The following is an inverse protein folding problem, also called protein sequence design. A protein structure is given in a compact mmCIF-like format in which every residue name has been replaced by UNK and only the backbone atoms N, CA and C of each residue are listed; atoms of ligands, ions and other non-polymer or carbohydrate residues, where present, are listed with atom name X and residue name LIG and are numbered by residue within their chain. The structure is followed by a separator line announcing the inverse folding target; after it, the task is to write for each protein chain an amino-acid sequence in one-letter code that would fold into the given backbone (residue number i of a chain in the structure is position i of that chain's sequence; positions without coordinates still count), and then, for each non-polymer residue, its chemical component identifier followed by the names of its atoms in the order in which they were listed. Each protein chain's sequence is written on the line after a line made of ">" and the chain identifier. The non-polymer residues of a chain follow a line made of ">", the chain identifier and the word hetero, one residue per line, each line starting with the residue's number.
data_IF_109219280072
#
_entry.id   IF_109219280072
#
_cell.length_a   1.000
_cell.length_b   1.000
_cell.length_c   1.000
_cell.angle_alpha   90.00
_cell.angle_beta   90.00
_cell.angle_gamma   90.00
#
_symmetry.space_group_name_H-M   'P 1'
#
loop_
_entity.id
_entity.type
_entity.pdbx_description
1 polymer ?
#
# COMPACT_ATOMS: atom_id res chain seq x y z
N UNK A 1 6.65 -6.77 -7.19
CA UNK A 1 6.09 -5.91 -6.17
C UNK A 1 6.91 -5.21 -5.25
N UNK A 2 6.63 -4.26 -4.52
CA UNK A 2 7.48 -3.70 -3.42
C UNK A 2 7.34 -4.07 -2.27
N UNK A 3 7.81 -4.44 -1.18
CA UNK A 3 7.29 -5.00 0.12
C UNK A 3 7.41 -3.33 0.73
N UNK A 4 6.27 -3.01 1.39
CA UNK A 4 5.89 -1.91 2.03
C UNK A 4 5.27 -1.99 3.27
N UNK A 5 5.45 -1.51 4.38
CA UNK A 5 5.00 -1.18 5.60
C UNK A 5 3.44 -0.57 5.45
N UNK A 6 2.20 -0.38 5.72
CA UNK A 6 1.03 0.36 5.66
C UNK A 6 -0.04 0.96 6.40
N UNK A 7 0.01 2.03 7.15
CA UNK A 7 -0.76 1.88 7.98
C UNK A 7 -2.19 1.54 7.73
N UNK A 8 -3.42 1.78 6.46
CA UNK A 8 -4.25 0.86 6.08
C UNK A 8 -4.23 0.13 5.07
N UNK A 9 -4.87 -1.19 5.33
CA UNK A 9 -5.05 -1.88 4.18
C UNK A 9 -6.15 -2.70 3.60
N UNK A 10 -6.83 -2.72 2.65
CA UNK A 10 -8.32 -2.82 2.16
C UNK A 10 -8.51 -2.80 0.57
N UNK A 11 -9.87 -3.68 -0.03
CA UNK A 11 -10.58 -3.10 -1.20
C UNK A 11 -10.50 -1.91 -1.31
N UNK A 12 -10.13 -0.82 -2.80
CA UNK A 12 -10.89 0.46 -3.05
C UNK A 12 -11.73 0.70 -2.50
N UNK A 13 -12.94 -0.04 -2.95
CA UNK A 13 -14.76 0.31 -2.44
C UNK A 13 -14.81 0.06 -1.02
N UNK A 14 -14.30 -0.06 -0.14
CA UNK A 14 -14.23 -0.37 1.24
C UNK A 14 -13.23 0.78 2.27
N UNK A 15 -12.61 1.48 1.14
CA UNK A 15 -11.79 2.54 1.86
C UNK A 15 -12.24 3.52 1.58
N UNK A 16 -13.04 4.52 2.01
CA UNK A 16 -13.15 5.89 1.16
C UNK A 16 -12.56 7.30 0.95
N UNK A 17 -11.11 6.71 1.63
CA UNK A 17 -10.12 7.73 2.03
C UNK A 17 -9.07 7.82 0.24
N UNK A 18 -9.10 6.46 -0.50
CA UNK A 18 -8.66 6.25 -1.74
C UNK A 18 -9.61 6.86 -2.97
N UNK A 19 -11.33 7.31 -3.13
CA UNK A 19 -11.74 8.39 -3.86
C UNK A 19 -10.96 9.43 -3.67
N UNK A 20 -11.13 9.77 -2.46
CA UNK A 20 -10.39 11.19 -1.89
C UNK A 20 -9.04 11.89 -2.44
N UNK A 21 -7.89 10.59 -2.35
CA UNK A 21 -6.71 10.98 -2.76
C UNK A 21 -6.73 10.42 -4.47
N UNK A 22 -6.83 9.81 -4.89
CA UNK A 22 -7.27 9.90 -6.02
C UNK A 22 -8.16 10.04 -7.10
N UNK A 23 -9.28 11.01 -6.86
CA UNK A 23 -10.16 11.90 -7.83
C UNK A 23 -9.22 12.83 -8.29
N UNK A 24 -8.63 13.69 -7.00
CA UNK A 24 -7.88 15.05 -7.46
C UNK A 24 -6.92 15.34 -8.49
N UNK A 25 -6.30 13.82 -8.82
CA UNK A 25 -5.17 13.15 -9.17
C UNK A 25 -5.67 12.34 -10.61
N UNK A 26 -6.82 12.54 -11.15
CA UNK A 26 -7.63 11.74 -12.04
C UNK A 26 -6.90 10.18 -12.14
N UNK A 27 -6.53 9.70 -11.51
CA UNK A 27 -6.33 8.78 -11.36
C UNK A 27 -7.86 7.32 -11.21
N UNK A 28 -7.92 6.66 -12.37
CA UNK A 28 -9.08 5.71 -12.21
C UNK A 28 -9.01 4.30 -12.16
N UNK A 29 -9.26 3.69 -10.82
CA UNK A 29 -9.06 2.59 -10.73
C UNK A 29 -10.08 1.50 -11.55
N UNK A 30 -9.77 0.69 -12.29
CA UNK A 30 -10.13 -0.75 -13.52
C UNK A 30 -11.49 -1.41 -12.46
N UNK A 31 -10.92 -1.97 -11.11
CA UNK A 31 -11.20 -3.04 -10.29
C UNK A 31 -11.01 -2.20 -9.43
N UNK A 32 -12.58 -1.32 -8.22
CA UNK A 32 -12.44 -1.06 -7.18
C UNK A 32 -12.67 -2.39 -5.97
N UNK A 33 -12.21 -3.82 -6.41
CA UNK A 33 -11.99 -4.60 -5.29
C UNK A 33 -10.80 -5.11 -5.09
N UNK A 34 -9.68 -4.46 -5.85
CA UNK A 34 -7.40 -4.23 -5.87
C UNK A 34 -7.82 -3.67 -4.48
N UNK A 35 -7.12 -5.06 -3.50
CA UNK A 35 -6.44 -4.39 -2.25
C UNK A 35 -5.52 -3.03 -2.50
N UNK A 36 -5.81 -2.00 -1.60
CA UNK A 36 -4.87 -1.33 -1.80
C UNK A 36 -4.01 -0.87 -0.57
N UNK A 37 -2.99 -0.28 0.07
CA UNK A 37 -2.39 -0.01 0.86
C UNK A 37 -2.24 1.47 0.82
N UNK A 38 -2.89 2.36 2.09
CA UNK A 38 -2.35 3.98 2.61
C UNK A 38 -1.26 3.94 3.16
N UNK A 39 -0.40 5.34 3.48
CA UNK A 39 0.05 5.61 4.19
C UNK A 39 1.61 4.81 4.27
N UNK A 40 2.09 4.54 3.44
CA UNK A 40 2.91 3.11 2.95
C UNK A 40 4.23 3.58 3.04
N UNK A 41 4.89 2.74 3.82
CA UNK A 41 6.58 3.20 4.04
C UNK A 41 7.22 2.05 3.33
N UNK A 42 8.55 2.53 2.33
CA UNK A 42 9.12 1.38 2.01
C UNK A 42 10.04 0.36 2.77
N UNK A 43 9.83 -0.91 2.67
CA UNK A 43 10.47 -1.77 3.62
C UNK A 43 12.03 -1.77 2.77
N UNK A 44 12.91 -1.39 3.45
CA UNK A 44 14.35 -1.99 2.66
C UNK A 44 15.06 -3.04 3.06
N UNK A 45 15.84 -3.34 2.28
CA UNK A 45 16.56 -5.11 2.20
C UNK A 45 17.49 -4.02 3.47
N UNK A 46 17.70 -3.40 3.56
CA UNK A 46 19.34 -2.50 5.02
C UNK A 46 18.04 -2.99 6.51
N UNK A 47 17.17 -3.65 6.31
CA UNK A 47 16.23 -3.89 7.72
C UNK A 47 15.95 -5.71 7.47
N UNK A 48 16.50 -6.40 6.64
CA UNK A 48 15.94 -7.93 6.25
C UNK A 48 16.81 -8.77 7.59
N UNK A 49 18.08 -8.38 7.38
CA UNK A 49 19.48 -8.98 8.48
C UNK A 49 18.64 -8.87 9.96
N UNK A 50 17.97 -7.54 10.44
CA UNK A 50 18.22 -7.12 11.54
C UNK A 50 16.39 -7.00 12.20
N UNK A 51 15.79 -7.73 11.41
CA UNK A 51 14.39 -7.13 11.46
C UNK A 51 13.99 -6.16 10.48
N UNK A 52 13.09 -6.50 9.39
CA UNK A 52 12.33 -5.29 8.86
C UNK A 52 11.12 -5.41 9.93
N UNK A 53 10.96 -4.26 10.77
CA UNK A 53 9.80 -3.86 11.61
C UNK A 53 8.88 -3.21 10.86
N UNK A 54 7.76 -3.68 10.52
CA UNK A 54 6.77 -3.11 10.40
C UNK A 54 5.46 -3.26 11.69
N UNK A 55 5.70 -2.45 12.50
CA UNK A 55 4.44 -2.52 13.28
C UNK A 55 3.08 -2.53 12.81
N UNK A 56 3.26 -2.12 11.63
CA UNK A 56 1.46 -1.59 10.91
C UNK A 56 1.42 -3.21 10.05
N UNK A 57 0.82 -2.85 8.96
CA UNK A 57 0.72 -3.88 7.96
C UNK A 57 1.55 -4.18 6.88
N UNK A 58 2.17 -5.39 6.90
CA UNK A 58 3.38 -5.53 5.92
C UNK A 58 2.59 -5.96 4.68
N UNK A 59 2.60 -5.67 3.64
CA UNK A 59 2.01 -5.53 2.48
C UNK A 59 3.39 -5.65 1.56
N UNK A 60 3.41 -6.26 -0.33
CA UNK A 60 4.08 -5.94 -1.00
C UNK A 60 2.88 -6.14 -2.39
N UNK A 61 2.99 -4.58 -2.72
CA UNK A 61 2.38 -4.15 -3.47
C UNK A 61 2.61 -4.04 -5.40
N UNK A 62 1.93 -4.03 -6.19
CA UNK A 62 2.14 -3.97 -7.30
C UNK A 62 2.96 -2.68 -8.33
N UNK A 63 1.85 -1.20 -7.48
CA UNK A 63 2.13 -0.24 -7.99
C UNK A 63 2.37 0.73 -6.18
N UNK A 64 3.25 1.76 -6.62
CA UNK A 64 3.16 2.06 -5.75
C UNK A 64 3.96 3.73 -5.88
N UNK A 65 2.51 4.62 -5.56
CA UNK A 65 1.88 5.97 -6.16
C UNK A 65 2.36 6.92 -4.97
N UNK A 66 2.39 8.02 -5.72
CA UNK A 66 2.21 9.82 -4.42
C UNK A 66 3.49 9.45 -3.64
N UNK A 67 4.51 8.74 -3.16
CA UNK A 67 5.76 8.25 -2.16
C UNK A 67 4.80 7.52 -1.28
N UNK A 68 4.13 6.63 -1.51
CA UNK A 68 3.59 5.85 -0.68
C UNK A 68 2.55 6.49 0.12
N UNK A 69 1.63 7.46 -0.18
CA UNK A 69 0.31 7.78 0.18
C UNK A 69 -0.63 6.59 -0.20
N UNK A 70 -0.46 6.11 -1.48
CA UNK A 70 -1.30 4.97 -1.56
C UNK A 70 -0.38 4.23 -2.56
N UNK A 71 -0.58 2.73 -2.06
CA UNK A 71 0.05 1.79 -2.83
C UNK A 71 -1.12 0.68 -3.32
N UNK A 72 -1.25 -0.29 -4.80
CA UNK A 72 -1.90 -0.44 -5.60
C UNK A 72 -1.50 -1.95 -5.63
N UNK A 73 -2.45 -2.77 -6.12
CA UNK A 73 -2.53 -4.11 -6.07
C UNK A 73 -1.47 -4.79 -4.89
N UNK A 74 -1.84 -4.49 -3.13
CA UNK A 74 -1.22 -5.12 -2.45
C UNK A 74 -1.78 -6.39 -2.18
N UNK A 75 -0.34 -7.46 -1.59
CA UNK A 75 -1.02 -8.67 -1.01
C UNK A 75 -0.52 -8.82 0.39
N UNK A 76 -1.21 -9.16 1.56
CA UNK A 76 -0.02 -9.35 3.29
C UNK A 76 0.74 -10.12 2.79
N UNK A 77 2.11 -10.37 3.54
CA UNK A 77 3.24 -10.56 3.79
C UNK A 77 3.37 -11.06 5.32
N UNK A 78 4.13 -11.82 5.34
CA UNK A 78 5.01 -12.18 6.72
C UNK A 78 6.12 -11.82 6.52
N UNK A 79 6.98 -11.17 7.49
CA UNK A 79 8.58 -10.66 7.52
C UNK A 79 9.23 -11.24 8.86
#
# INVERSE_FOLDING_TARGET
>A
GAASCCNTVGSADSLPAVASILGPLGVVLEDLSVVVGLGCTPITLVGLGQGANCAQQPVCCTDNEFNGLINIGCTSISL
#
